data_IF_904737683557
#
_entry.id   IF_904737683557
#
_cell.length_a   1.000
_cell.length_b   1.000
_cell.length_c   1.000
_cell.angle_alpha   90.00
_cell.angle_beta   90.00
_cell.angle_gamma   90.00
#
_symmetry.space_group_name_H-M   'P 1'
#
loop_
_entity.id
_entity.type
_entity.pdbx_description
1 polymer ?
#
# COMPACT_ATOMS: atom_id res chain seq x y z
N UNK A 1 -5.49 30.04 -22.71
CA UNK A 1 -5.19 29.15 -22.85
C UNK A 1 -5.47 27.47 -22.61
N UNK A 2 -6.43 27.37 -23.80
CA UNK A 2 -7.37 26.37 -22.87
C UNK A 2 -6.99 24.88 -23.15
N UNK A 3 -6.01 24.34 -22.49
CA UNK A 3 -5.60 23.22 -22.67
C UNK A 3 -6.21 21.89 -22.64
N UNK A 4 -7.08 21.60 -24.07
CA UNK A 4 -8.36 20.22 -23.79
C UNK A 4 -7.40 19.45 -23.44
N UNK A 5 -6.76 18.84 -22.75
CA UNK A 5 -5.56 16.87 -22.17
C UNK A 5 -6.40 16.54 -22.96
N UNK A 6 -6.12 15.72 -23.99
CA UNK A 6 -6.62 14.33 -24.45
C UNK A 6 -7.31 13.46 -23.27
N UNK A 7 -8.28 13.34 -23.37
CA UNK A 7 -8.83 12.10 -22.11
C UNK A 7 -7.64 10.67 -21.75
N UNK A 8 -6.78 10.94 -23.08
CA UNK A 8 -6.22 9.57 -23.17
C UNK A 8 -4.58 10.22 -22.58
N UNK A 9 -4.34 11.18 -22.60
CA UNK A 9 -3.30 11.36 -22.10
C UNK A 9 -3.57 11.90 -20.22
N UNK A 10 -4.53 12.23 -20.06
CA UNK A 10 -4.99 12.54 -18.55
C UNK A 10 -4.79 11.21 -17.93
N UNK A 11 -5.49 10.03 -18.65
CA UNK A 11 -5.23 8.71 -18.42
C UNK A 11 -4.33 8.08 -18.40
N UNK A 12 -3.50 7.83 -19.48
CA UNK A 12 -1.85 7.73 -19.25
C UNK A 12 -0.98 8.64 -17.98
N UNK A 13 -1.59 9.33 -17.31
CA UNK A 13 -0.74 10.30 -16.44
C UNK A 13 -1.26 10.05 -15.25
N UNK A 14 -2.10 9.49 -14.83
CA UNK A 14 -2.85 9.33 -13.81
C UNK A 14 -2.48 7.10 -14.01
N UNK A 15 -2.59 6.76 -14.48
CA UNK A 15 -1.37 4.95 -14.01
C UNK A 15 0.24 5.28 -13.85
N UNK A 16 0.67 6.04 -14.77
CA UNK A 16 2.13 6.57 -14.76
C UNK A 16 2.30 6.61 -13.07
N UNK A 17 1.39 8.06 -12.34
CA UNK A 17 1.46 8.28 -10.98
C UNK A 17 0.46 6.83 -10.22
N UNK A 18 -0.29 6.36 -10.58
CA UNK A 18 -0.56 4.99 -9.70
C UNK A 18 0.26 3.81 -9.53
N UNK A 19 1.00 3.75 -10.71
CA UNK A 19 2.70 2.22 -10.50
C UNK A 19 4.04 3.07 -10.17
N UNK A 20 3.70 4.06 -9.74
CA UNK A 20 4.99 4.86 -9.16
C UNK A 20 4.42 5.08 -7.32
N UNK A 21 3.44 5.07 -7.14
CA UNK A 21 2.44 5.46 -5.87
C UNK A 21 2.50 3.67 -4.85
N UNK A 22 2.13 2.50 -6.36
CA UNK A 22 2.05 1.20 -5.52
C UNK A 22 3.53 1.02 -5.40
N UNK A 23 4.79 1.45 -6.11
CA UNK A 23 6.31 1.23 -5.57
C UNK A 23 6.22 1.65 -4.19
N UNK A 24 5.54 3.00 -3.91
CA UNK A 24 6.32 3.35 -2.65
C UNK A 24 5.37 2.24 -1.30
N UNK A 25 3.99 1.95 -2.13
CA UNK A 25 3.26 0.88 -0.86
C UNK A 25 3.95 -0.21 -0.51
N UNK A 26 4.55 -0.36 -1.32
CA UNK A 26 5.54 -1.84 -1.96
C UNK A 26 6.80 -1.99 -0.69
N UNK A 27 7.30 -0.98 -0.82
CA UNK A 27 8.20 -0.58 0.06
C UNK A 27 7.88 -0.29 1.70
N UNK A 28 6.59 0.07 1.90
CA UNK A 28 5.91 0.10 3.56
C UNK A 28 5.35 -0.89 3.83
N UNK A 29 4.64 -1.72 3.46
CA UNK A 29 4.32 -3.29 3.14
C UNK A 29 5.67 -4.12 3.52
N UNK A 30 6.63 -3.58 2.66
CA UNK A 30 7.86 -4.41 3.14
C UNK A 30 8.29 -3.68 4.81
N UNK A 31 8.43 -2.55 5.04
CA UNK A 31 8.78 -2.30 6.19
C UNK A 31 7.75 -2.66 7.28
N UNK A 32 6.49 -2.62 7.12
CA UNK A 32 5.70 -3.59 8.15
C UNK A 32 5.47 -5.19 7.84
N UNK A 33 5.88 -5.69 6.89
CA UNK A 33 6.10 -7.04 7.25
C UNK A 33 7.37 -7.68 8.24
N UNK A 34 8.46 -6.58 8.19
CA UNK A 34 9.97 -6.86 8.82
C UNK A 34 9.34 -7.50 10.47
N UNK A 35 8.12 -6.66 11.08
CA UNK A 35 7.40 -6.76 12.42
C UNK A 35 7.08 -8.89 12.33
N UNK A 36 7.23 -9.08 10.90
CA UNK A 36 6.89 -10.65 10.92
C UNK A 36 8.05 -11.64 11.65
N UNK A 37 9.55 -10.93 11.51
CA UNK A 37 10.64 -11.54 11.79
C UNK A 37 10.58 -11.63 13.21
N UNK A 38 10.49 -10.77 13.79
CA UNK A 38 10.30 -10.62 15.10
C UNK A 38 9.58 -12.31 15.61
N UNK A 39 8.43 -12.64 15.27
CA UNK A 39 7.70 -14.18 15.46
C UNK A 39 8.47 -15.29 14.97
N UNK A 40 9.26 -15.51 14.13
CA UNK A 40 9.80 -16.53 13.31
C UNK A 40 10.95 -16.22 13.68
N UNK A 41 11.91 -17.18 13.55
CA UNK A 41 13.35 -17.50 13.61
C UNK A 41 14.13 -17.26 12.42
N UNK A 42 15.11 -16.94 11.74
CA UNK A 42 15.68 -17.34 10.54
C UNK A 42 16.11 -18.36 10.65
N UNK A 43 15.63 -19.03 9.12
CA UNK A 43 16.62 -20.27 8.82
C UNK A 43 17.92 -20.47 8.83
N UNK A 44 18.56 -21.76 9.50
CA UNK A 44 20.16 -21.39 9.84
C UNK A 44 21.05 -22.27 8.44
N UNK A 45 20.19 -21.73 7.61
CA UNK A 45 20.94 -22.39 5.95
C UNK A 45 21.37 -20.95 5.26
N UNK A 46 22.71 -20.78 4.49
CA UNK A 46 22.58 -19.97 3.33
C UNK A 46 21.42 -19.93 2.57
N UNK A 47 21.04 -21.01 1.99
CA UNK A 47 19.81 -21.11 1.22
C UNK A 47 18.72 -21.13 1.43
N UNK A 48 18.13 -21.27 2.75
CA UNK A 48 17.07 -20.84 3.34
C UNK A 48 17.21 -19.69 3.51
N UNK A 49 18.01 -18.61 3.88
CA UNK A 49 17.74 -17.10 4.13
C UNK A 49 17.43 -16.56 3.02
N UNK A 50 18.44 -17.16 2.04
CA UNK A 50 18.53 -16.50 0.61
C UNK A 50 16.49 -16.60 0.34
N UNK A 51 16.31 -18.10 -0.34
CA UNK A 51 14.64 -18.18 0.04
C UNK A 51 13.80 -17.60 0.32
N UNK A 52 14.47 -17.33 1.94
CA UNK A 52 13.19 -16.55 2.57
C UNK A 52 13.04 -15.16 2.09
N UNK A 53 14.75 -14.18 1.55
CA UNK A 53 14.25 -13.03 1.73
C UNK A 53 13.89 -12.57 -0.05
N UNK A 54 13.92 -13.93 -0.87
CA UNK A 54 13.07 -13.87 -1.86
C UNK A 54 11.70 -13.65 -2.00
N UNK A 55 11.15 -15.09 -1.56
CA UNK A 55 9.75 -15.41 -1.00
C UNK A 55 9.00 -14.03 -0.32
N UNK A 56 9.76 -13.82 0.72
CA UNK A 56 9.04 -12.63 1.54
C UNK A 56 8.81 -11.28 0.60
N UNK A 57 10.07 -10.52 -0.36
CA UNK A 57 10.02 -9.75 -0.99
C UNK A 57 8.78 -9.84 -2.31
N UNK A 58 9.05 -11.13 -2.76
CA UNK A 58 7.69 -11.68 -3.90
C UNK A 58 6.88 -11.87 -3.21
N UNK A 59 6.28 -12.09 -2.06
CA UNK A 59 4.80 -12.41 -1.56
C UNK A 59 4.28 -10.62 -1.47
N UNK A 60 5.76 -10.11 -0.61
CA UNK A 60 4.14 -8.75 -0.25
C UNK A 60 4.48 -7.66 -1.78
N UNK A 61 5.49 -7.82 -2.58
CA UNK A 61 5.09 -6.67 -3.77
C UNK A 61 4.08 -7.69 -4.83
N UNK A 62 3.42 -8.74 -4.74
CA UNK A 62 3.07 -9.17 -5.27
C UNK A 62 1.66 -8.78 -4.64
N UNK A 63 1.59 -9.10 -3.88
CA UNK A 63 -0.18 -8.60 -2.94
C UNK A 63 0.02 -7.31 -2.84
N UNK A 64 0.72 -6.21 -2.81
CA UNK A 64 0.51 -4.97 -3.01
C UNK A 64 0.25 -4.27 -4.30
N UNK A 65 0.53 -5.03 -5.59
CA UNK A 65 0.84 -4.73 -6.75
C UNK A 65 -0.81 -5.60 -7.50
N UNK A 66 -0.90 -6.91 -6.84
CA UNK A 66 -2.50 -7.32 -7.37
C UNK A 66 -3.49 -6.70 -7.01
N UNK A 67 -3.37 -5.60 -5.15
CA UNK A 67 -4.37 -5.08 -4.88
C UNK A 67 -4.94 -3.60 -5.47
N UNK A 68 -3.59 -3.01 -6.37
CA UNK A 68 -3.41 -2.08 -7.07
C UNK A 68 -4.29 -2.76 -8.23
N UNK A 69 -4.14 -3.76 -9.26
CA UNK A 69 -4.55 -4.05 -10.07
C UNK A 69 -5.81 -4.04 -9.93
N UNK A 70 -6.52 -4.82 -8.83
CA UNK A 70 -7.82 -4.92 -8.59
C UNK A 70 -8.71 -3.69 -7.70
N UNK A 71 -7.71 -2.65 -7.27
CA UNK A 71 -8.94 -1.99 -6.31
C UNK A 71 -8.71 -0.79 -6.81
N UNK A 72 -7.47 -0.73 -7.40
CA UNK A 72 -7.16 1.22 -8.05
C UNK A 72 -6.97 1.50 -9.76
N UNK A 73 -6.94 0.56 -9.98
CA UNK A 73 -5.93 0.19 -11.93
C UNK A 73 -7.52 0.25 -12.55
N UNK A 74 -8.61 -0.02 -12.53
CA UNK A 74 -10.00 0.11 -13.10
C UNK A 74 -10.55 1.25 -12.47
N UNK A 75 -10.75 2.22 -11.41
CA UNK A 75 -10.86 3.28 -11.00
C UNK A 75 -10.23 4.33 -11.81
N UNK A 76 -8.99 3.92 -12.31
CA UNK A 76 -8.21 5.40 -13.42
C UNK A 76 -9.30 5.80 -14.26
N UNK A 77 -10.15 4.76 -14.85
CA UNK A 77 -11.02 4.62 -16.33
C UNK A 77 -12.31 5.20 -15.88
N UNK A 78 -12.88 4.84 -14.11
CA UNK A 78 -14.44 5.75 -13.90
C UNK A 78 -14.45 6.99 -13.58
N UNK A 79 -13.25 7.49 -12.61
CA UNK A 79 -13.16 8.64 -12.14
C UNK A 79 -12.22 8.84 -12.98
N UNK A 80 -13.22 11.10 -13.34
CA UNK A 80 -12.43 11.65 -14.32
C UNK A 80 -12.06 12.95 -13.47
N UNK A 81 -11.95 12.89 -12.17
CA UNK A 81 -11.60 13.76 -11.41
C UNK A 81 -9.91 13.38 -10.34
N UNK A 82 -9.06 14.00 -11.00
CA UNK A 82 -7.93 13.54 -10.53
C UNK A 82 -7.78 13.59 -9.32
N UNK A 83 -8.37 14.66 -8.38
CA UNK A 83 -8.25 14.60 -7.01
C UNK A 83 -9.36 13.53 -6.40
N UNK A 84 -10.21 13.47 -7.36
CA UNK A 84 -11.18 12.12 -6.07
C UNK A 84 -10.06 11.25 -6.07
N UNK A 85 -9.59 10.94 -7.23
CA UNK A 85 -8.85 9.66 -7.67
C UNK A 85 -7.61 9.21 -6.81
N UNK A 86 -6.91 10.71 -6.38
CA UNK A 86 -5.90 10.44 -5.59
C UNK A 86 -6.44 10.19 -3.94
N UNK A 87 -7.61 10.74 -3.91
CA UNK A 87 -7.84 10.55 -2.40
C UNK A 87 -8.48 9.36 -1.96
N UNK A 88 -9.33 8.89 -2.97
CA UNK A 88 -9.48 7.43 -3.07
C UNK A 88 -8.51 6.46 -3.08
N UNK A 89 -7.27 6.49 -3.56
CA UNK A 89 -5.61 5.84 -3.60
C UNK A 89 -5.18 6.38 -2.18
N UNK A 90 -5.35 6.97 -1.72
CA UNK A 90 -4.86 7.21 -0.63
C UNK A 90 -5.69 6.39 0.36
N UNK A 91 -7.02 6.47 0.53
CA UNK A 91 -7.86 5.71 1.61
C UNK A 91 -7.83 4.28 1.58
N UNK A 92 -7.59 3.83 0.05
CA UNK A 92 -7.70 2.21 0.20
C UNK A 92 -6.57 1.84 0.20
N UNK A 93 -5.27 2.22 0.09
CA UNK A 93 -3.89 1.93 0.27
C UNK A 93 -3.33 1.95 2.13
N UNK A 94 -3.85 3.25 2.30
CA UNK A 94 -4.01 3.24 3.70
C UNK A 94 -4.92 2.62 5.19
N UNK A 95 -5.96 1.90 4.26
CA UNK A 95 -6.70 0.95 4.61
C UNK A 95 -5.96 -0.63 4.78
N UNK A 96 -5.59 -0.91 3.37
CA UNK A 96 -4.67 -1.88 3.28
C UNK A 96 -3.74 -1.99 3.94
N UNK A 97 -2.64 -1.20 4.32
CA UNK A 97 -1.86 -1.25 5.07
C UNK A 97 -1.93 -0.81 6.76
N UNK A 98 -2.92 -0.71 6.71
CA UNK A 98 -3.31 -0.65 8.38
C UNK A 98 -3.87 -2.33 8.73
N UNK A 99 -4.75 -2.57 7.82
CA UNK A 99 -4.92 -4.53 7.99
C UNK A 99 -4.09 -5.48 8.21
N UNK A 100 -2.90 -5.29 7.06
CA UNK A 100 -1.39 -5.85 7.13
C UNK A 100 -0.73 -5.42 8.77
N UNK A 101 -0.84 -4.07 9.15
CA UNK A 101 -0.07 -3.82 11.00
C UNK A 101 -0.99 -4.85 11.53
N UNK A 102 -2.08 -4.47 11.42
CA UNK A 102 -3.11 -5.33 12.64
C UNK A 102 -2.91 -6.43 12.84
N UNK A 103 -2.41 -7.70 11.20
CA UNK A 103 -2.44 -8.84 11.19
C UNK A 103 -1.33 -8.82 11.67
N UNK A 104 0.21 -8.45 11.51
CA UNK A 104 1.38 -8.33 11.64
C UNK A 104 1.59 -9.05 13.58
N UNK A 105 0.65 -7.58 14.11
CA UNK A 105 0.58 -7.65 15.62
C UNK A 105 -0.05 -8.49 15.87
N UNK A 106 -0.88 -9.08 15.31
CA UNK A 106 -2.18 -10.05 15.99
C UNK A 106 -1.37 -11.54 15.79
N UNK A 107 -0.49 -11.62 14.34
CA UNK A 107 0.15 -13.33 15.00
C UNK A 107 1.84 -13.15 15.70
N UNK A 108 1.95 -12.17 15.61
CA UNK A 108 3.06 -11.93 16.72
C UNK A 108 2.49 -11.99 18.23
N UNK A 109 1.36 -12.25 18.38
CA UNK A 109 0.70 -12.66 19.36
C UNK A 109 0.06 -14.12 20.10
N UNK A 110 -0.78 -14.37 18.70
CA UNK A 110 -1.34 -15.48 18.45
C UNK A 110 -0.98 -16.96 17.99
N UNK A 111 0.50 -15.92 17.32
CA UNK A 111 0.93 -17.57 16.27
C UNK A 111 -0.54 -17.18 14.77
N UNK A 112 -1.25 -17.10 14.70
CA UNK A 112 -2.55 -16.98 14.17
C UNK A 112 -2.52 -15.80 12.89
N UNK A 113 -3.34 -16.04 11.41
CA UNK A 113 -3.46 -14.83 11.13
C UNK A 113 -4.67 -13.88 11.55
N UNK A 114 -5.15 -12.95 11.25
CA UNK A 114 -6.05 -12.30 11.38
C UNK A 114 -7.52 -12.29 10.48
N UNK A 115 -8.45 -13.16 11.30
CA UNK A 115 -9.63 -13.04 10.51
C UNK A 115 -10.85 -12.39 11.30
N UNK A 116 -11.85 -12.57 10.09
CA UNK A 116 -13.16 -11.93 10.77
C UNK A 116 -13.70 -12.21 12.14
N UNK A 117 -13.53 -13.53 11.83
CA UNK A 117 -14.20 -14.45 13.02
C UNK A 117 -12.95 -14.27 14.34
N UNK A 118 -11.40 -14.19 13.99
CA UNK A 118 -10.82 -14.07 15.61
C UNK A 118 -11.30 -12.52 15.64
N UNK A 119 -12.01 -11.36 15.43
CA UNK A 119 -12.51 -10.59 16.17
C UNK A 119 -13.85 -10.19 16.76
N UNK A 120 -14.45 -11.06 16.39
CA UNK A 120 -15.67 -11.51 17.35
C UNK A 120 -15.47 -12.17 18.71
N UNK A 121 -14.54 -13.18 18.62
CA UNK A 121 -14.37 -14.23 19.69
C UNK A 121 -13.26 -13.93 20.63
N UNK A 122 -12.62 -12.91 20.52
CA UNK A 122 -12.18 -12.04 21.94
C UNK A 122 -12.69 -11.06 22.74
N UNK A 123 -13.04 -11.70 24.16
CA UNK A 123 -14.05 -10.77 24.52
C UNK A 123 -13.27 -9.56 25.32
N UNK A 124 -11.91 -9.48 25.38
CA UNK A 124 -11.64 -7.95 25.71
C UNK A 124 -10.55 -7.42 24.41
N UNK A 125 -11.35 -6.28 23.78
CA UNK A 125 -11.19 -6.16 22.35
C UNK A 125 -10.28 -4.95 22.36
N UNK A 126 -9.32 -4.66 23.71
CA UNK A 126 -8.74 -3.10 23.91
C UNK A 126 -7.27 -3.22 22.86
N UNK A 127 -6.94 -4.43 22.79
CA UNK A 127 -5.70 -4.88 22.14
C UNK A 127 -5.70 -4.24 20.83
N UNK A 128 -6.84 -4.53 20.15
CA UNK A 128 -7.01 -4.46 18.54
C UNK A 128 -6.95 -3.22 18.53
N UNK A 129 -8.42 -2.35 18.98
CA UNK A 129 -8.68 -0.98 18.56
C UNK A 129 -7.25 0.06 18.90
N UNK A 130 -6.91 0.15 19.45
CA UNK A 130 -5.14 0.14 19.53
C UNK A 130 -3.90 0.42 18.70
N UNK A 131 -4.34 -0.86 18.08
CA UNK A 131 -3.28 -0.83 16.69
C UNK A 131 -3.88 -0.04 16.02
N UNK A 132 -5.63 0.48 15.97
CA UNK A 132 -6.57 1.01 14.39
C UNK A 132 -5.66 2.61 14.66
N UNK A 133 -5.12 2.79 15.61
CA UNK A 133 -4.37 4.18 15.95
C UNK A 133 -3.20 4.45 15.00
N UNK A 134 -2.80 3.56 14.31
CA UNK A 134 -1.91 3.56 13.28
C UNK A 134 -2.43 4.01 12.24
N UNK A 135 -4.06 3.86 11.71
CA UNK A 135 -4.30 4.50 10.20
C UNK A 135 -4.04 6.19 10.53
N UNK A 136 -4.48 6.60 11.33
CA UNK A 136 -4.40 8.24 11.08
C UNK A 136 -2.87 8.90 10.69
N UNK A 137 -1.84 7.82 11.14
CA UNK A 137 -0.97 8.05 10.46
C UNK A 137 -0.14 7.44 9.37
N UNK A 138 -0.79 6.32 9.08
CA UNK A 138 -0.31 5.79 7.54
C UNK A 138 -1.56 6.91 6.42
N UNK A 139 -2.42 7.13 7.10
CA UNK A 139 -3.15 8.48 5.85
C UNK A 139 -2.15 9.62 5.68
N UNK A 140 -1.45 9.86 6.65
CA UNK A 140 -0.79 10.81 6.72
C UNK A 140 0.73 11.16 6.10
N UNK A 141 1.38 9.70 6.24
CA UNK A 141 2.27 9.11 5.24
C UNK A 141 2.24 9.01 3.82
N UNK A 142 0.52 8.39 3.85
CA UNK A 142 0.48 8.05 2.16
C UNK A 142 -0.10 9.24 1.28
N UNK A 143 -0.59 10.47 2.03
CA UNK A 143 -1.21 12.02 1.66
C UNK A 143 0.43 12.63 1.41
N UNK A 144 1.44 12.82 2.11
CA UNK A 144 2.81 13.38 2.12
C UNK A 144 3.55 12.52 0.75
N UNK A 145 3.54 11.32 0.41
CA UNK A 145 4.05 10.62 -0.58
C UNK A 145 3.17 10.85 -2.13
N UNK A 146 1.59 10.75 -1.53
CA UNK A 146 1.16 11.05 -3.02
C UNK A 146 1.42 12.89 -3.72
N UNK A 147 1.44 13.55 -2.61
CA UNK A 147 1.84 14.98 -2.99
C UNK A 147 2.94 15.45 -3.26
N UNK A 148 4.17 14.22 -3.11
CA UNK A 148 5.48 14.55 -3.66
C UNK A 148 5.68 13.83 -4.49
N UNK A 149 5.04 12.64 -5.20
CA UNK A 149 4.79 12.18 -6.15
C UNK A 149 4.52 13.22 -7.19
N UNK A 150 3.26 13.30 -7.08
CA UNK A 150 2.52 13.90 -7.98
C UNK A 150 3.01 15.75 -8.04
N UNK A 151 3.83 16.16 -7.66
CA UNK A 151 4.26 17.58 -7.93
C UNK A 151 5.52 16.84 -8.98
N UNK A 152 6.58 15.42 -8.56
CA UNK A 152 7.48 14.92 -9.35
C UNK A 152 6.75 14.50 -10.51
N UNK A 153 5.65 14.24 -10.76
CA UNK A 153 5.29 13.34 -11.95
C UNK A 153 4.99 14.53 -13.00
N UNK A 154 4.23 15.82 -12.74
CA UNK A 154 3.83 17.18 -13.31
C UNK A 154 5.07 17.91 -13.50
N UNK A 155 6.29 17.96 -13.06
CA UNK A 155 7.36 18.63 -13.26
C UNK A 155 7.81 17.59 -14.92
N UNK A 156 7.85 15.90 -14.69
CA UNK A 156 8.59 15.16 -15.98
C UNK A 156 7.25 15.57 -17.13
N UNK A 157 6.10 15.50 -16.32
CA UNK A 157 5.28 15.64 -17.69
C UNK A 157 5.43 17.27 -18.74
N UNK A 158 6.19 17.71 -17.94
CA UNK A 158 5.93 19.06 -18.31
C UNK A 158 7.33 19.64 -19.03
N UNK A 159 8.30 18.80 -18.97
CA UNK A 159 9.68 18.91 -19.41
C UNK A 159 9.62 17.68 -20.87
N UNK A 160 8.57 17.17 -20.74
CA UNK A 160 8.62 16.32 -22.23
C UNK A 160 7.49 17.31 -23.14
N UNK A 161 7.17 18.32 -23.02
CA UNK A 161 5.97 19.25 -24.02
C UNK A 161 6.72 19.98 -23.83
N UNK A 162 8.38 20.55 -23.75
CA UNK A 162 9.08 21.52 -24.05
C UNK A 162 10.25 20.80 -25.07
#
# INVERSE_FOLDING_TARGET
>A
MNKNISHSNQISFLINWGHRYTAFNIIYSLLIALLYFYANPLPNTSIGIIYFFVSWLGYFSFFCFLFYIIFVFPFTFVIKYSRVFRIYTIFISSLALTFQFVDVNYFNLYKEHFSLFTMFQEPNNTISIHYLLIFPILIIINTLTSQWLWNKTKIKTKKIEN
#
